data_IF_549549470357
#
_entry.id   IF_549549470357
#
_cell.length_a   1.000
_cell.length_b   1.000
_cell.length_c   1.000
_cell.angle_alpha   90.00
_cell.angle_beta   90.00
_cell.angle_gamma   90.00
#
_symmetry.space_group_name_H-M   'P 1'
#
loop_
_entity.id
_entity.type
_entity.pdbx_description
1 polymer ?
#
# COMPACT_ATOMS: atom_id res chain seq x y z
N UNK A 1 -7.04 19.55 51.36
CA UNK A 1 -8.03 19.36 50.31
C UNK A 1 -6.80 18.65 49.27
N UNK A 2 -6.76 17.58 49.37
CA UNK A 2 -5.57 16.66 48.49
C UNK A 2 -6.65 16.36 47.17
N UNK A 3 -5.83 16.65 45.94
CA UNK A 3 -5.65 16.37 44.20
C UNK A 3 -6.13 14.69 44.80
N UNK A 4 -6.68 14.08 43.66
CA UNK A 4 -7.07 12.67 43.33
C UNK A 4 -6.47 12.13 42.29
N UNK A 5 -5.13 12.10 42.77
CA UNK A 5 -4.28 11.43 41.73
C UNK A 5 -4.76 9.84 41.15
N UNK A 6 -5.49 9.59 40.28
CA UNK A 6 -5.60 8.58 40.35
C UNK A 6 -4.69 7.35 40.13
N UNK A 7 -4.36 6.30 40.99
CA UNK A 7 -3.60 5.48 40.98
C UNK A 7 -4.50 4.47 40.14
N UNK A 8 -4.57 3.49 39.19
CA UNK A 8 -4.97 2.41 38.69
C UNK A 8 -4.12 1.23 39.70
N UNK A 9 -4.67 0.92 41.51
CA UNK A 9 -5.25 -0.12 41.90
C UNK A 9 -6.08 -0.65 41.48
N UNK A 10 -5.45 -2.34 40.54
CA UNK A 10 -6.60 -2.97 40.25
C UNK A 10 -6.80 -4.13 40.54
N UNK A 11 -6.59 -4.23 42.25
CA UNK A 11 -6.71 -5.46 42.89
C UNK A 11 -7.19 -5.00 44.49
N UNK A 12 -8.62 -5.23 44.47
CA UNK A 12 -9.66 -5.58 45.58
C UNK A 12 -9.01 -6.46 46.59
N UNK A 13 -8.63 -6.44 47.66
CA UNK A 13 -8.15 -7.89 48.34
C UNK A 13 -6.66 -7.71 48.17
N UNK A 14 -6.10 -7.56 49.35
CA UNK A 14 -4.71 -7.85 50.13
C UNK A 14 -3.83 -8.62 49.56
N UNK A 15 -4.33 -9.81 48.53
CA UNK A 15 -3.29 -10.73 48.10
C UNK A 15 -2.49 -9.76 47.06
N UNK A 16 -1.12 -9.14 47.92
CA UNK A 16 0.22 -8.85 46.56
C UNK A 16 0.42 -10.15 46.13
N UNK A 17 -0.33 -9.67 44.28
CA UNK A 17 0.25 -10.89 43.63
C UNK A 17 2.16 -9.87 43.55
N UNK A 18 3.05 -10.73 43.99
CA UNK A 18 4.26 -10.20 43.57
C UNK A 18 4.22 -9.01 42.66
N UNK A 19 4.75 -7.94 42.47
CA UNK A 19 4.78 -6.59 41.78
C UNK A 19 5.02 -6.86 39.91
N UNK A 20 5.78 -8.44 40.21
CA UNK A 20 6.02 -8.54 38.39
C UNK A 20 4.75 -8.67 37.56
N UNK A 21 4.01 -8.59 37.99
CA UNK A 21 2.90 -8.76 36.77
C UNK A 21 2.23 -7.01 36.88
N UNK A 22 3.27 -6.12 37.38
CA UNK A 22 2.90 -4.75 37.34
C UNK A 22 3.71 -4.34 35.86
N UNK A 23 2.80 -3.83 35.01
CA UNK A 23 3.08 -3.57 33.59
C UNK A 23 4.12 -2.23 33.58
N UNK A 24 3.83 -1.47 34.67
CA UNK A 24 4.56 -0.35 34.95
C UNK A 24 5.64 -0.61 35.23
N UNK A 25 5.67 -1.61 36.16
CA UNK A 25 7.24 -2.20 36.54
C UNK A 25 8.17 -2.66 35.63
N UNK A 26 7.16 -3.37 34.57
CA UNK A 26 7.82 -4.01 33.69
C UNK A 26 7.99 -3.03 32.37
N UNK A 27 7.68 -1.77 32.06
CA UNK A 27 8.25 -0.62 31.38
C UNK A 27 9.22 0.42 32.35
N UNK A 28 9.49 0.08 33.27
CA UNK A 28 10.59 0.92 34.12
C UNK A 28 11.77 -0.19 33.70
N UNK A 29 11.82 -1.23 34.38
CA UNK A 29 12.85 -2.15 33.96
C UNK A 29 13.29 -2.41 32.76
N UNK A 30 12.66 -2.09 31.71
CA UNK A 30 13.08 -1.78 30.10
C UNK A 30 12.78 -0.48 29.89
N UNK A 31 13.21 0.68 30.13
CA UNK A 31 12.66 1.63 30.16
C UNK A 31 14.01 2.25 28.99
N UNK A 32 15.12 1.52 29.33
CA UNK A 32 16.57 2.33 28.59
C UNK A 32 16.72 1.24 26.97
N UNK A 33 15.99 0.37 26.80
CA UNK A 33 15.93 -0.60 25.99
C UNK A 33 15.01 0.10 24.94
N UNK A 34 14.20 1.07 25.68
CA UNK A 34 13.05 1.48 24.85
C UNK A 34 13.55 2.79 23.98
N UNK A 35 13.97 3.81 25.00
CA UNK A 35 14.88 4.75 25.07
C UNK A 35 15.63 4.28 23.29
N UNK A 36 16.57 3.18 23.82
CA UNK A 36 17.49 3.04 22.71
C UNK A 36 16.75 2.76 21.35
N UNK A 37 15.79 2.07 21.53
CA UNK A 37 15.11 1.37 20.23
C UNK A 37 14.25 3.26 19.45
N UNK A 38 13.51 3.85 20.71
CA UNK A 38 13.24 5.10 19.74
C UNK A 38 14.45 5.69 19.34
N UNK A 39 16.13 5.93 19.89
CA UNK A 39 16.87 6.53 19.05
C UNK A 39 17.16 5.66 17.71
N UNK A 40 16.89 4.42 17.79
CA UNK A 40 17.42 3.92 16.76
C UNK A 40 16.28 4.13 15.43
N UNK A 41 14.99 4.16 15.69
CA UNK A 41 14.06 4.97 15.17
C UNK A 41 14.32 6.47 14.96
N UNK A 42 14.70 7.14 15.19
CA UNK A 42 14.92 8.57 14.99
C UNK A 42 16.04 8.94 13.93
N UNK A 43 17.27 7.70 14.37
CA UNK A 43 18.56 7.47 13.40
C UNK A 43 17.81 7.35 11.74
N UNK A 44 16.96 6.47 11.66
CA UNK A 44 15.98 5.53 10.46
C UNK A 44 15.25 6.85 9.75
N UNK A 45 14.30 7.44 10.98
CA UNK A 45 13.82 8.94 10.40
C UNK A 45 15.00 10.01 9.74
N UNK A 46 15.91 10.54 10.24
CA UNK A 46 16.87 11.80 10.15
C UNK A 46 17.97 11.34 9.03
N UNK A 47 18.34 10.49 9.15
CA UNK A 47 19.77 9.76 8.26
C UNK A 47 19.40 8.69 7.38
N UNK A 48 19.76 9.68 6.10
CA UNK A 48 19.71 8.53 4.67
C UNK A 48 20.79 7.67 4.67
N UNK A 49 22.08 7.53 5.79
CA UNK A 49 23.06 7.07 5.55
C UNK A 49 22.24 5.63 6.34
N UNK A 50 21.43 5.97 7.57
CA UNK A 50 20.99 4.71 8.34
C UNK A 50 19.83 3.99 7.79
N UNK A 51 19.67 4.71 7.13
CA UNK A 51 18.23 4.18 5.81
C UNK A 51 18.91 2.95 4.82
N UNK A 52 20.11 3.42 4.35
CA UNK A 52 20.92 2.79 3.06
C UNK A 52 21.29 1.65 3.78
N UNK A 53 21.79 1.65 4.94
CA UNK A 53 22.60 0.48 5.74
C UNK A 53 21.43 -0.37 6.35
N UNK A 54 20.49 0.25 6.82
CA UNK A 54 19.02 -0.39 6.84
C UNK A 54 18.90 -1.43 5.83
N UNK A 55 18.49 -0.85 4.20
CA UNK A 55 18.35 -1.21 3.17
C UNK A 55 19.33 -1.97 2.82
N UNK A 56 20.55 -2.07 2.91
CA UNK A 56 21.83 -3.23 2.28
C UNK A 56 21.38 -4.36 3.37
N UNK A 57 21.59 -4.06 4.73
CA UNK A 57 21.07 -5.53 5.18
C UNK A 57 19.85 -6.22 5.10
N UNK A 58 18.82 -5.36 4.61
CA UNK A 58 17.81 -6.08 3.90
C UNK A 58 18.24 -6.88 2.71
N UNK A 59 18.60 -6.09 1.28
CA UNK A 59 18.85 -6.69 0.50
C UNK A 59 19.31 -8.58 0.84
N UNK A 60 20.51 -8.27 1.57
CA UNK A 60 21.49 -9.72 1.54
C UNK A 60 20.77 -10.66 3.16
N UNK A 61 19.44 -10.49 3.17
CA UNK A 61 18.74 -11.03 4.18
C UNK A 61 18.16 -12.32 3.20
N UNK A 62 17.84 -13.32 3.57
CA UNK A 62 17.15 -14.15 2.88
C UNK A 62 15.62 -13.36 2.19
N UNK A 63 14.53 -12.88 2.71
CA UNK A 63 13.72 -12.31 2.65
C UNK A 63 13.97 -11.27 1.23
N UNK A 64 14.96 -10.30 1.66
CA UNK A 64 15.55 -9.69 0.87
C UNK A 64 16.34 -9.83 -0.95
N UNK A 65 16.69 -11.34 -0.43
CA UNK A 65 17.19 -12.22 -1.96
C UNK A 65 16.00 -12.41 -2.44
N UNK A 66 14.78 -13.02 -2.15
CA UNK A 66 13.73 -13.02 -3.03
C UNK A 66 12.84 -12.01 -3.15
N UNK A 67 12.89 -10.61 -2.61
CA UNK A 67 12.35 -9.67 -2.75
C UNK A 67 13.34 -8.89 -4.15
N UNK A 68 14.49 -9.04 -3.69
CA UNK A 68 15.45 -8.29 -4.26
C UNK A 68 15.53 -9.40 -5.93
N UNK A 69 15.57 -10.25 -5.81
CA UNK A 69 15.70 -11.96 -6.86
C UNK A 69 14.11 -11.03 -7.50
N UNK A 70 13.21 -10.91 -7.13
CA UNK A 70 11.76 -10.28 -7.84
C UNK A 70 11.83 -9.41 -8.32
N UNK A 71 12.46 -8.27 -8.27
CA UNK A 71 12.59 -7.00 -8.45
C UNK A 71 13.62 -7.06 -9.35
N UNK A 72 14.83 -7.57 -9.09
CA UNK A 72 16.08 -7.72 -9.91
C UNK A 72 15.91 -9.19 -11.21
N UNK A 73 15.80 -9.87 -10.75
CA UNK A 73 15.53 -10.90 -11.70
C UNK A 73 14.81 -11.85 -12.29
N UNK A 74 13.26 -11.33 -11.58
CA UNK A 74 12.10 -12.41 -12.13
C UNK A 74 11.78 -11.99 -13.52
N UNK A 75 11.56 -11.02 -14.38
CA UNK A 75 11.31 -10.49 -15.58
C UNK A 75 12.23 -9.88 -16.39
N UNK A 76 13.31 -9.04 -15.37
CA UNK A 76 14.63 -8.17 -16.42
C UNK A 76 15.77 -9.93 -16.73
N UNK A 77 15.64 -10.29 -15.57
CA UNK A 77 16.50 -11.59 -15.85
C UNK A 77 16.58 -12.54 -16.64
N UNK A 78 14.92 -13.25 -16.99
CA UNK A 78 14.60 -13.74 -17.79
C UNK A 78 14.89 -13.77 -18.78
N UNK A 79 14.13 -11.97 -19.32
CA UNK A 79 14.29 -10.98 -20.77
C UNK A 79 16.02 -11.46 -20.81
N UNK A 80 17.00 -10.81 -20.01
CA UNK A 80 18.19 -10.65 -20.88
C UNK A 80 18.82 -12.35 -21.03
N UNK A 81 18.42 -13.49 -19.79
CA UNK A 81 18.67 -14.95 -20.53
C UNK A 81 17.94 -14.94 -21.87
N UNK A 82 17.08 -14.73 -22.02
CA UNK A 82 16.30 -15.47 -23.25
C UNK A 82 16.92 -14.22 -24.51
N UNK A 83 17.22 -12.96 -24.51
CA UNK A 83 18.18 -12.39 -25.26
C UNK A 83 19.03 -13.28 -25.37
N UNK A 84 20.40 -13.10 -24.29
CA UNK A 84 21.56 -14.21 -24.38
C UNK A 84 21.09 -15.16 -25.61
N UNK A 85 20.17 -16.11 -24.88
CA UNK A 85 19.75 -17.62 -25.44
C UNK A 85 19.66 -17.35 -27.24
N UNK A 86 18.79 -16.17 -27.23
CA UNK A 86 18.33 -16.04 -28.79
C UNK A 86 19.71 -15.50 -30.15
N UNK A 87 20.44 -14.50 -29.15
CA UNK A 87 21.38 -13.99 -30.01
C UNK A 87 22.72 -15.64 -29.85
N UNK A 88 22.54 -16.25 -28.74
CA UNK A 88 23.64 -17.64 -29.06
C UNK A 88 22.75 -17.86 -30.55
N UNK A 89 21.31 -18.52 -30.40
CA UNK A 89 21.13 -19.60 -31.46
C UNK A 89 20.58 -18.87 -32.89
N UNK A 90 20.90 -17.26 -32.76
CA UNK A 90 21.14 -16.50 -33.94
C UNK A 90 22.42 -16.62 -34.61
N UNK A 91 23.72 -17.41 -33.91
CA UNK A 91 24.70 -17.66 -34.41
C UNK A 91 24.97 -19.08 -34.97
N UNK A 92 24.11 -20.21 -34.82
CA UNK A 92 24.09 -21.20 -34.31
C UNK A 92 23.10 -21.97 -35.07
N UNK A 93 21.86 -21.72 -35.48
CA UNK A 93 20.51 -22.22 -36.20
C UNK A 93 20.83 -22.23 -37.21
N UNK A 94 20.11 -23.18 -37.70
CA UNK A 94 19.42 -23.21 -39.34
C UNK A 94 18.03 -23.15 -39.41
N UNK A 95 18.05 -22.46 -40.19
CA UNK A 95 16.72 -21.72 -40.59
C UNK A 95 14.97 -22.26 -40.53
N UNK A 96 15.57 -23.99 -41.20
CA UNK A 96 14.34 -24.92 -40.58
C UNK A 96 14.06 -25.52 -39.15
N UNK A 97 14.83 -25.54 -38.36
CA UNK A 97 14.58 -25.71 -36.52
C UNK A 97 13.73 -24.37 -36.22
N UNK A 98 14.36 -23.14 -36.40
CA UNK A 98 13.49 -21.83 -35.95
C UNK A 98 12.31 -21.84 -36.74
N UNK A 99 11.88 -22.42 -37.97
CA UNK A 99 10.45 -22.30 -38.36
C UNK A 99 9.59 -23.68 -38.08
N UNK A 100 10.42 -24.55 -37.74
CA UNK A 100 9.65 -25.89 -37.43
C UNK A 100 9.04 -25.99 -35.64
N UNK A 101 10.17 -24.92 -34.83
CA UNK A 101 9.36 -24.86 -33.84
C UNK A 101 8.48 -23.92 -33.27
N UNK A 102 7.90 -22.48 -34.54
CA UNK A 102 7.59 -21.83 -34.58
C UNK A 102 5.85 -22.22 -35.82
N UNK A 103 6.12 -22.78 -36.49
CA UNK A 103 5.41 -22.74 -37.72
C UNK A 103 3.80 -23.78 -37.27
N UNK A 104 3.82 -24.19 -36.29
CA UNK A 104 2.32 -24.58 -35.98
C UNK A 104 1.23 -23.88 -34.75
N UNK A 105 1.86 -23.03 -34.63
CA UNK A 105 0.76 -22.34 -33.55
C UNK A 105 0.16 -21.48 -33.46
N UNK A 106 0.17 -20.01 -34.09
CA UNK A 106 -0.08 -18.88 -33.62
C UNK A 106 -0.64 -18.01 -34.99
N UNK A 107 -0.23 -17.41 -36.10
CA UNK A 107 -0.42 -16.03 -36.70
C UNK A 107 -0.42 -16.42 -38.30
N UNK A 108 -1.45 -16.16 -39.28
CA UNK A 108 -1.73 -15.74 -40.16
C UNK A 108 -1.01 -14.46 -40.82
N UNK A 109 -0.96 -13.31 -39.99
CA UNK A 109 -0.03 -12.37 -40.06
C UNK A 109 0.98 -12.66 -39.95
N UNK A 110 2.05 -12.82 -41.38
CA UNK A 110 3.29 -12.44 -41.52
C UNK A 110 3.96 -11.41 -41.07
N UNK A 111 4.58 -10.90 -40.02
CA UNK A 111 5.19 -9.98 -39.80
C UNK A 111 6.40 -9.38 -40.74
N UNK A 112 6.24 -8.33 -41.32
CA UNK A 112 6.89 -8.07 -42.81
C UNK A 112 8.57 -8.25 -42.88
N UNK A 113 9.13 -8.20 -41.70
CA UNK A 113 10.65 -8.75 -41.42
C UNK A 113 10.27 -10.30 -41.63
N UNK A 114 9.40 -11.10 -41.53
CA UNK A 114 9.43 -12.64 -41.42
C UNK A 114 9.61 -12.74 -42.84
N UNK A 115 9.12 -12.06 -44.07
CA UNK A 115 8.76 -12.22 -45.61
C UNK A 115 10.64 -11.77 -46.08
N UNK A 116 11.30 -11.66 -45.13
CA UNK A 116 12.85 -11.50 -46.07
C UNK A 116 13.56 -12.53 -45.96
N UNK A 117 13.13 -13.80 -45.14
CA UNK A 117 13.73 -15.04 -45.61
C UNK A 117 14.75 -14.98 -44.83
N UNK A 118 15.15 -14.03 -43.86
CA UNK A 118 16.66 -14.13 -43.43
C UNK A 118 17.16 -14.24 -41.98
N UNK A 119 17.18 -15.48 -41.59
CA UNK A 119 17.10 -15.96 -40.60
C UNK A 119 18.04 -14.88 -39.59
N UNK A 120 19.15 -14.64 -40.11
CA UNK A 120 20.33 -13.99 -39.31
C UNK A 120 19.08 -12.59 -38.57
N UNK A 121 18.83 -11.77 -39.68
CA UNK A 121 17.83 -10.50 -39.84
C UNK A 121 17.06 -10.46 -38.88
N UNK A 122 16.26 -11.54 -38.83
CA UNK A 122 15.11 -11.93 -37.67
C UNK A 122 15.71 -12.21 -36.32
N UNK A 123 16.45 -13.02 -36.34
CA UNK A 123 17.25 -12.93 -34.97
C UNK A 123 18.15 -12.08 -33.92
N UNK A 124 18.30 -11.26 -34.89
CA UNK A 124 19.34 -9.71 -34.79
C UNK A 124 17.68 -8.62 -33.89
N UNK A 125 16.74 -8.82 -34.82
CA UNK A 125 15.78 -8.12 -34.60
C UNK A 125 15.07 -8.94 -33.13
N UNK A 126 14.94 -9.77 -33.04
CA UNK A 126 14.39 -10.24 -31.84
C UNK A 126 15.56 -10.31 -30.52
N UNK A 127 16.61 -10.50 -30.54
CA UNK A 127 17.80 -9.71 -29.64
C UNK A 127 17.81 -8.56 -29.57
N UNK A 128 17.53 -7.55 -30.42
CA UNK A 128 17.58 -5.73 -29.99
C UNK A 128 16.16 -5.75 -29.23
N UNK A 129 15.02 -6.57 -29.45
CA UNK A 129 13.56 -6.28 -28.85
C UNK A 129 13.66 -7.01 -27.68
N UNK A 130 14.37 -8.28 -27.04
CA UNK A 130 14.45 -8.70 -25.87
C UNK A 130 15.52 -7.69 -24.99
N UNK A 131 16.43 -7.39 -25.52
CA UNK A 131 17.46 -6.17 -24.95
C UNK A 131 16.75 -4.82 -24.72
N UNK A 132 15.78 -3.97 -25.75
CA UNK A 132 14.97 -3.08 -25.17
C UNK A 132 13.98 -4.01 -24.08
N UNK A 133 13.42 -4.94 -24.01
CA UNK A 133 12.65 -5.04 -22.87
C UNK A 133 13.32 -5.37 -21.87
N UNK A 134 14.71 -5.82 -21.84
CA UNK A 134 15.18 -5.97 -20.39
C UNK A 134 15.25 -4.71 -20.29
N UNK A 135 16.02 -3.79 -20.50
CA UNK A 135 16.00 -2.21 -20.26
C UNK A 135 14.50 -2.03 -19.48
N UNK A 136 13.71 -1.98 -20.21
CA UNK A 136 12.24 -0.83 -19.77
C UNK A 136 12.32 -2.07 -18.05
N UNK A 137 12.40 -3.35 -17.88
CA UNK A 137 12.49 -3.90 -16.73
C UNK A 137 12.83 -3.67 -15.51
N UNK A 138 14.49 -3.30 -16.09
CA UNK A 138 15.70 -2.89 -15.18
C UNK A 138 14.79 -1.36 -15.11
N UNK A 139 14.22 -0.25 -16.05
CA UNK A 139 13.95 0.99 -15.57
C UNK A 139 13.12 0.77 -14.43
N UNK A 140 12.16 0.13 -14.70
CA UNK A 140 10.67 -0.33 -13.59
C UNK A 140 11.00 -0.80 -12.44
N UNK A 141 12.05 -1.75 -12.40
CA UNK A 141 12.42 -2.46 -11.04
C UNK A 141 13.04 -1.38 -10.41
N UNK A 142 14.26 -0.25 -10.99
CA UNK A 142 15.06 0.67 -10.13
C UNK A 142 14.20 1.81 -9.56
N UNK A 143 13.08 2.14 -10.16
CA UNK A 143 11.08 3.09 -9.57
C UNK A 143 10.99 2.45 -8.79
N UNK A 144 10.49 1.09 -8.76
CA UNK A 144 9.86 -0.17 -7.95
C UNK A 144 10.89 -0.05 -7.02
N UNK A 145 12.09 0.28 -6.63
CA UNK A 145 13.10 0.19 -5.70
C UNK A 145 13.20 1.39 -5.10
N UNK A 146 13.35 2.50 -5.61
CA UNK A 146 12.92 3.60 -5.25
C UNK A 146 11.89 4.36 -4.64
N UNK A 147 10.74 3.76 -4.91
CA UNK A 147 9.48 3.96 -4.15
C UNK A 147 9.60 3.48 -3.23
N UNK A 148 10.11 1.94 -3.04
CA UNK A 148 9.92 1.43 -1.71
C UNK A 148 11.06 1.97 -0.71
N UNK A 149 12.05 2.52 -1.09
CA UNK A 149 13.17 3.60 -0.01
C UNK A 149 12.44 4.73 0.27
N UNK A 150 11.68 5.31 -0.96
CA UNK A 150 10.32 6.48 -0.28
C UNK A 150 9.28 6.31 0.73
N UNK A 151 9.04 5.23 0.84
CA UNK A 151 8.17 4.85 1.61
C UNK A 151 8.28 4.72 2.61
N UNK A 152 9.96 3.58 2.81
CA UNK A 152 10.34 3.46 4.13
C UNK A 152 10.82 4.56 4.96
N UNK A 153 11.50 5.76 4.25
CA UNK A 153 11.76 7.10 5.30
C UNK A 153 10.07 7.73 5.26
N UNK A 154 9.17 7.78 4.66
CA UNK A 154 7.87 7.94 4.90
C UNK A 154 7.42 7.17 6.41
N UNK A 155 7.56 6.35 6.57
CA UNK A 155 6.95 5.18 7.52
C UNK A 155 8.12 5.73 8.91
N UNK A 156 9.48 5.59 8.92
CA UNK A 156 10.46 5.99 9.86
C UNK A 156 9.73 6.75 10.39
N UNK A 157 10.07 8.47 9.13
CA UNK A 157 9.44 9.95 9.65
C UNK A 157 8.18 10.17 10.55
N UNK A 158 7.07 9.22 10.00
CA UNK A 158 5.86 9.17 10.78
C UNK A 158 5.72 8.30 11.73
N UNK A 159 6.40 7.59 12.19
CA UNK A 159 6.68 6.72 13.42
C UNK A 159 7.46 7.38 14.52
N UNK A 160 8.68 8.25 14.15
CA UNK A 160 9.44 9.11 14.76
C UNK A 160 8.63 10.14 15.68
N UNK A 161 7.53 10.90 14.43
CA UNK A 161 6.65 12.18 14.90
C UNK A 161 5.74 11.72 15.93
N UNK A 162 4.97 10.03 15.38
CA UNK A 162 3.90 9.77 16.72
C UNK A 162 4.69 9.80 18.07
N UNK A 163 5.68 9.05 18.01
CA UNK A 163 6.58 8.92 19.04
C UNK A 163 6.78 10.19 19.72
N UNK A 164 7.16 11.24 19.33
CA UNK A 164 7.72 12.30 19.96
C UNK A 164 6.69 13.08 20.06
N UNK A 165 5.26 12.94 19.55
CA UNK A 165 3.97 13.68 19.79
C UNK A 165 3.61 13.27 21.19
N UNK A 166 3.51 11.60 20.90
CA UNK A 166 2.81 11.11 22.81
C UNK A 166 4.07 11.28 23.97
N UNK A 167 5.37 11.20 23.52
CA UNK A 167 6.11 11.69 24.45
C UNK A 167 6.30 12.79 25.01
N UNK A 168 6.19 14.06 24.12
CA UNK A 168 5.50 15.23 24.57
C UNK A 168 4.08 15.79 25.27
N UNK A 169 3.23 15.03 24.46
CA UNK A 169 2.18 15.56 25.53
C UNK A 169 2.05 14.46 26.89
N UNK A 170 2.42 12.86 26.92
CA UNK A 170 1.98 12.03 27.65
C UNK A 170 2.84 11.96 28.81
N UNK A 171 4.31 12.06 28.10
CA UNK A 171 6.04 11.50 28.99
C UNK A 171 6.10 10.48 28.05
N UNK A 172 7.36 10.25 28.95
CA UNK A 172 8.29 8.93 28.38
C UNK A 172 7.73 7.96 28.33
N UNK A 173 6.94 7.88 29.43
CA UNK A 173 6.65 6.56 29.95
C UNK A 173 5.10 5.87 29.09
N UNK A 174 4.46 7.01 28.84
CA UNK A 174 3.14 6.61 28.27
C UNK A 174 3.72 6.38 26.87
N UNK A 175 4.22 7.31 26.71
CA UNK A 175 4.85 7.21 24.51
C UNK A 175 5.73 5.87 24.40
N UNK A 176 6.51 4.98 25.27
CA UNK A 176 7.09 3.60 25.45
C UNK A 176 5.89 2.49 25.31
N UNK A 177 4.86 2.54 26.58
CA UNK A 177 3.89 2.42 26.52
C UNK A 177 3.20 1.80 25.28
N UNK A 178 2.44 2.79 24.74
CA UNK A 178 1.82 2.93 23.80
C UNK A 178 2.49 2.43 22.35
N UNK A 179 3.38 3.43 22.31
CA UNK A 179 4.34 2.77 21.12
C UNK A 179 4.57 1.39 20.85
N UNK A 180 5.06 0.59 21.63
CA UNK A 180 5.06 -0.87 22.21
C UNK A 180 3.60 -1.44 21.63
N UNK A 181 2.85 -1.10 22.17
CA UNK A 181 1.51 -1.85 21.21
C UNK A 181 1.14 -1.84 20.07
N UNK A 182 1.57 -0.36 19.88
CA UNK A 182 0.78 0.38 18.52
C UNK A 182 1.74 -0.02 17.35
N UNK A 183 3.38 -0.58 17.90
CA UNK A 183 4.64 -1.07 16.51
C UNK A 183 3.92 -2.18 16.07
N UNK A 184 2.99 -2.82 16.85
CA UNK A 184 2.61 -4.24 15.90
C UNK A 184 1.98 -4.05 15.29
N UNK A 185 0.60 -3.28 15.27
CA UNK A 185 -0.57 -2.54 14.48
C UNK A 185 -0.03 -1.82 13.65
N UNK A 186 0.53 -0.96 13.87
CA UNK A 186 1.28 0.22 12.97
C UNK A 186 1.85 -0.43 11.63
N UNK A 187 2.71 -1.40 11.56
CA UNK A 187 3.25 -2.34 10.56
C UNK A 187 1.87 -3.01 9.63
N UNK A 188 1.03 -3.58 10.28
CA UNK A 188 -0.40 -3.75 9.92
C UNK A 188 -1.14 -2.53 9.12
N UNK A 189 -1.08 -1.59 9.58
CA UNK A 189 -1.91 -0.29 9.14
C UNK A 189 -0.82 0.03 8.04
N UNK A 190 0.12 0.34 8.20
CA UNK A 190 0.71 1.04 6.81
C UNK A 190 1.06 0.14 5.44
N UNK A 191 1.40 -1.30 6.15
CA UNK A 191 1.16 -2.49 4.70
C UNK A 191 0.06 -1.97 3.93
N UNK A 192 -1.33 -2.01 4.22
CA UNK A 192 -2.43 -1.78 3.96
C UNK A 192 -3.14 -0.53 3.07
N UNK A 193 -2.29 0.98 3.78
CA UNK A 193 -3.18 2.35 3.40
C UNK A 193 -1.95 2.68 2.23
N UNK A 194 -0.74 2.02 2.05
CA UNK A 194 0.51 2.67 1.59
C UNK A 194 0.32 2.22 -0.44
N UNK A 195 -0.69 1.21 -0.50
CA UNK A 195 -0.80 0.68 -1.66
C UNK A 195 0.47 0.33 -2.24
N UNK A 196 1.47 -0.45 -0.82
CA UNK A 196 2.28 -1.18 -1.51
C UNK A 196 2.49 -2.59 -2.01
N UNK A 197 3.25 -2.87 -2.82
CA UNK A 197 3.24 -4.19 -3.77
C UNK A 197 3.53 -4.97 -2.67
N UNK A 198 3.01 -5.95 -2.61
CA UNK A 198 2.86 -7.32 -1.35
C UNK A 198 4.11 -7.68 -1.14
N UNK A 199 5.77 -7.69 -1.80
CA UNK A 199 7.00 -7.36 -1.69
C UNK A 199 7.43 -6.52 -0.61
N UNK A 200 6.59 -5.27 -0.80
CA UNK A 200 6.46 -4.43 0.46
C UNK A 200 6.17 -4.38 1.58
N UNK A 201 5.25 -5.00 1.60
CA UNK A 201 4.10 -5.12 2.87
C UNK A 201 4.93 -6.71 3.64
N UNK A 202 5.53 -7.46 2.91
CA UNK A 202 5.78 -8.63 3.43
C UNK A 202 7.49 -8.23 3.99
N UNK A 203 8.29 -7.76 3.61
CA UNK A 203 8.98 -6.57 3.87
C UNK A 203 8.67 -5.72 5.42
N UNK A 204 7.87 -5.06 5.76
CA UNK A 204 7.72 -4.31 6.67
C UNK A 204 7.05 -5.10 8.04
N UNK A 205 6.92 -6.26 7.65
CA UNK A 205 6.08 -7.53 8.88
C UNK A 205 7.23 -8.47 8.86
N UNK A 206 8.63 -8.47 8.20
CA UNK A 206 9.34 -8.97 8.54
C UNK A 206 10.39 -8.24 9.49
N UNK A 207 10.38 -6.98 9.92
CA UNK A 207 11.22 -6.26 10.89
C UNK A 207 10.90 -6.47 11.85
N UNK A 208 11.58 -7.18 12.86
CA UNK A 208 11.60 -7.63 14.29
C UNK A 208 12.59 -6.67 14.67
N UNK A 209 12.22 -6.01 15.85
CA UNK A 209 12.97 -4.88 16.86
C UNK A 209 13.09 -5.82 18.31
N UNK A 210 14.97 -6.22 18.37
CA UNK A 210 15.41 -6.46 20.05
C UNK A 210 16.16 -5.84 20.24
N UNK A 211 16.06 -5.53 21.78
CA UNK A 211 16.73 -4.98 22.51
C UNK A 211 17.52 -5.37 23.66
N UNK A 212 18.89 -5.49 23.91
CA UNK A 212 19.21 -6.71 24.92
C UNK A 212 20.22 -5.63 25.69
N UNK A 213 20.41 -5.32 27.34
CA UNK A 213 21.26 -4.32 27.47
C UNK A 213 23.05 -5.35 28.10
N UNK A 214 23.94 -5.30 27.66
CA UNK A 214 25.19 -5.79 27.96
C UNK A 214 25.93 -5.26 29.21
N UNK A 215 26.71 -5.74 29.57
CA UNK A 215 27.85 -5.07 30.81
C UNK A 215 27.30 -4.75 32.03
N UNK A 216 26.18 -5.24 32.08
CA UNK A 216 25.94 -5.39 33.79
C UNK A 216 27.19 -6.85 34.34
N UNK A 217 27.92 -6.28 35.52
CA UNK A 217 28.42 -7.13 36.37
C UNK A 217 27.84 -7.98 37.04
N UNK A 218 27.54 -9.36 36.17
CA UNK A 218 26.57 -9.97 37.00
C UNK A 218 27.95 -10.80 38.06
N UNK A 219 27.41 -10.30 39.56
CA UNK A 219 27.71 -10.65 40.74
C UNK A 219 27.97 -12.58 40.74
N UNK A 220 28.81 -12.72 40.57
CA UNK A 220 29.77 -13.99 40.48
C UNK A 220 28.65 -14.76 41.52
N UNK A 221 27.41 -15.58 41.28
CA UNK A 221 26.67 -15.75 41.93
C UNK A 221 25.03 -16.62 41.40
N UNK A 222 24.72 -17.52 40.60
CA UNK A 222 23.66 -17.71 39.86
C UNK A 222 22.35 -17.49 40.23
N UNK A 223 22.02 -16.66 39.55
CA UNK A 223 20.28 -16.21 39.80
C UNK A 223 20.47 -15.07 38.96
N UNK A 224 19.74 -14.90 37.93
CA UNK A 224 19.71 -13.60 36.81
C UNK A 224 18.87 -12.25 37.82
N UNK A 225 19.96 -11.67 38.59
CA UNK A 225 18.91 -10.33 39.12
C UNK A 225 18.76 -9.71 38.51
N UNK A 226 17.19 -9.65 38.78
CA UNK A 226 16.45 -8.13 38.23
C UNK A 226 16.88 -6.97 38.74
N UNK A 227 17.76 -7.05 39.75
CA UNK A 227 18.38 -5.87 40.57
C UNK A 227 19.60 -5.11 39.67
N UNK A 228 19.82 -6.00 38.63
CA UNK A 228 21.42 -4.70 38.08
C UNK A 228 21.20 -3.40 37.83
N UNK A 229 22.34 -2.97 38.49
CA UNK A 229 21.75 -1.19 38.25
C UNK A 229 22.57 -0.80 37.32
N UNK A 230 21.55 -0.36 36.21
CA UNK A 230 22.04 0.21 35.34
C UNK A 230 23.22 1.67 35.33
N UNK A 231 24.34 1.37 35.17
CA UNK A 231 25.03 2.81 35.32
C UNK A 231 25.48 3.68 33.84
N UNK A 232 25.68 4.83 34.30
CA UNK A 232 26.25 5.20 32.80
C UNK A 232 26.84 4.60 31.73
N UNK A 233 27.71 3.82 32.17
CA UNK A 233 28.64 3.03 31.06
C UNK A 233 28.36 1.94 30.90
N UNK A 234 26.86 1.61 31.27
CA UNK A 234 26.37 -0.14 30.59
C UNK A 234 25.80 0.87 29.25
N UNK A 235 26.06 -0.49 28.41
CA UNK A 235 25.73 -0.83 26.76
C UNK A 235 24.52 -1.28 26.68
N UNK A 236 23.46 -0.82 25.98
CA UNK A 236 22.01 -1.16 25.44
C UNK A 236 22.61 -1.39 23.70
N UNK A 237 22.33 -2.60 23.69
CA UNK A 237 22.50 -2.93 22.44
C UNK A 237 21.04 -2.83 21.76
N UNK A 238 21.20 -2.49 20.74
CA UNK A 238 19.54 -2.40 19.92
C UNK A 238 19.90 -3.62 18.42
N UNK A 239 19.01 -4.37 18.49
CA UNK A 239 19.39 -4.80 16.94
C UNK A 239 17.72 -5.13 16.18
N UNK A 240 17.56 -4.20 15.32
CA UNK A 240 17.17 -4.40 14.28
C UNK A 240 17.27 -5.69 13.35
N UNK A 241 16.55 -6.94 13.61
CA UNK A 241 16.25 -8.22 12.52
C UNK A 241 15.54 -8.26 11.32
N UNK A 242 16.08 -8.54 10.22
CA UNK A 242 15.39 -8.53 9.21
C UNK A 242 15.39 -9.75 8.24
N UNK A 243 14.43 -10.41 8.34
CA UNK A 243 14.55 -11.95 7.29
C UNK A 243 13.61 -12.63 7.40
N UNK A 244 12.72 -13.22 6.65
CA UNK A 244 12.09 -14.69 6.75
C UNK A 244 12.18 -15.25 7.99
N UNK A 245 11.41 -16.33 9.16
CA UNK A 245 11.58 -17.29 9.74
C UNK A 245 12.26 -18.04 8.97
N UNK A 246 13.00 -18.82 9.62
CA UNK A 246 14.31 -19.31 8.71
C UNK A 246 15.34 -19.41 7.43
N UNK A 247 15.22 -18.06 7.80
CA UNK A 247 16.21 -18.06 6.13
C UNK A 247 17.35 -17.03 7.45
N UNK A 248 18.58 -16.63 6.92
CA UNK A 248 19.66 -15.83 7.40
C UNK A 248 19.49 -14.28 7.26
N UNK A 249 19.24 -14.05 8.97
CA UNK A 249 18.59 -13.24 9.70
C UNK A 249 19.88 -12.46 9.82
N UNK A 250 19.82 -10.87 8.84
CA UNK A 250 20.77 -9.57 9.02
C UNK A 250 20.14 -8.79 10.21
N UNK A 251 21.23 -8.00 10.84
CA UNK A 251 20.86 -7.55 12.25
C UNK A 251 21.40 -6.03 11.76
N UNK A 252 20.72 -5.21 12.05
CA UNK A 252 21.66 -3.62 12.33
C UNK A 252 21.60 -3.95 14.06
N UNK A 253 22.59 -3.52 14.18
CA UNK A 253 23.77 -3.69 15.61
C UNK A 253 23.90 -2.15 16.31
N UNK A 254 23.34 -1.47 17.04
CA UNK A 254 22.99 -0.41 17.16
C UNK A 254 23.97 -0.35 19.14
N UNK A 255 24.69 -0.17 19.55
CA UNK A 255 25.15 0.23 20.82
C UNK A 255 24.96 1.29 21.23
N UNK A 256 24.56 1.85 22.29
CA UNK A 256 23.91 3.22 23.20
C UNK A 256 24.19 2.90 24.57
N UNK A 257 25.23 3.97 25.07
CA UNK A 257 25.37 3.91 26.27
C UNK A 257 24.43 4.15 27.05
N UNK A 258 24.24 3.97 28.47
CA UNK A 258 23.06 4.44 29.12
C UNK A 258 22.90 5.95 29.56
N UNK A 259 23.97 6.64 29.94
CA UNK A 259 24.19 8.21 29.95
C UNK A 259 23.98 9.04 28.79
N UNK A 260 23.61 8.28 27.72
CA UNK A 260 23.86 9.01 26.71
C UNK A 260 22.21 8.97 26.13
N UNK A 261 21.30 7.42 26.17
CA UNK A 261 20.05 7.75 26.64
C UNK A 261 19.37 8.38 27.57
N UNK A 262 20.23 8.68 28.76
CA UNK A 262 19.44 9.16 29.58
C UNK A 262 19.48 10.85 29.13
N UNK A 263 20.28 11.45 28.74
CA UNK A 263 20.43 12.99 27.83
C UNK A 263 19.40 13.09 27.41
N UNK A 264 19.10 12.05 26.57
CA UNK A 264 17.87 11.83 25.22
C UNK A 264 16.73 12.27 26.11
N UNK A 265 16.65 11.55 26.74
CA UNK A 265 15.31 11.39 27.86
C UNK A 265 15.12 12.39 28.80
N UNK A 266 16.03 13.38 29.14
CA UNK A 266 16.44 14.87 30.11
C UNK A 266 15.71 15.74 29.11
N UNK A 267 16.84 15.55 27.65
CA UNK A 267 16.24 16.59 26.89
C UNK A 267 14.34 16.51 26.88
N UNK A 268 13.68 15.42 26.43
CA UNK A 268 12.85 15.80 26.18
C UNK A 268 11.66 15.81 27.55
N UNK A 269 12.44 15.36 28.96
CA UNK A 269 11.26 15.59 29.89
C UNK A 269 11.53 17.29 30.37
N UNK A 270 12.10 18.36 29.82
CA UNK A 270 11.85 19.46 29.44
C UNK A 270 10.04 20.25 29.67
N UNK A 271 9.41 19.09 29.39
CA UNK A 271 8.17 19.51 29.36
C UNK A 271 7.79 18.51 30.66
N UNK A 272 6.80 18.87 31.41
CA UNK A 272 6.49 18.43 32.73
C UNK A 272 4.81 18.38 32.08
N UNK A 273 4.60 17.07 31.59
CA UNK A 273 3.61 16.88 30.89
C UNK A 273 2.26 17.19 32.00
N UNK A 274 2.07 18.35 31.76
CA UNK A 274 0.41 18.55 32.33
C UNK A 274 0.06 18.28 30.98
N UNK A 275 -0.80 16.80 31.33
CA UNK A 275 -1.98 16.09 30.73
C UNK A 275 -3.00 17.16 30.00
N UNK A 276 -2.97 17.34 28.65
CA UNK A 276 -3.57 18.69 28.25
C UNK A 276 -4.91 17.31 28.32
N UNK A 277 -5.84 18.15 29.03
CA UNK A 277 -7.19 17.65 28.64
C UNK A 277 -7.48 17.12 27.13
N UNK A 278 -7.51 15.80 27.26
CA UNK A 278 -7.61 14.73 26.20
C UNK A 278 -8.92 16.12 25.17
N UNK A 279 -8.48 16.18 24.01
CA UNK A 279 -9.21 17.10 23.11
C UNK A 279 -10.39 16.24 22.50
N UNK A 280 -10.51 15.07 23.27
CA UNK A 280 -11.60 14.60 23.27
C UNK A 280 -12.37 14.35 24.24
N UNK A 281 -12.21 14.70 25.65
CA UNK A 281 -12.52 14.54 26.85
C UNK A 281 -13.75 16.22 26.26
N UNK A 282 -15.21 15.82 26.59
CA UNK A 282 -16.15 16.88 26.23
C UNK A 282 -15.46 18.10 26.98
N UNK A 283 -15.05 19.12 26.48
CA UNK A 283 -15.26 20.73 26.79
C UNK A 283 -16.13 21.14 27.71
N UNK A 284 -16.30 21.69 28.54
CA UNK A 284 -17.58 22.33 29.26
C UNK A 284 -17.70 23.38 28.28
N UNK A 285 -18.75 22.91 27.12
CA UNK A 285 -19.54 24.07 26.59
C UNK A 285 -19.79 25.73 26.67
N UNK A 286 -18.46 26.29 26.27
CA UNK A 286 -19.40 27.69 25.96
C UNK A 286 -20.25 27.01 24.29
N UNK A 287 -21.20 28.12 24.90
CA UNK A 287 -22.78 27.69 24.17
C UNK A 287 -22.56 28.62 23.00
N UNK A 288 -22.40 27.85 22.10
CA UNK A 288 -22.15 28.18 20.68
C UNK A 288 -21.84 27.41 19.66
N UNK A 289 -22.53 26.68 19.04
CA UNK A 289 -22.65 25.17 18.06
C UNK A 289 -21.62 25.53 17.49
N UNK A 290 -20.52 25.53 17.11
CA UNK A 290 -19.35 25.00 15.97
C UNK A 290 -19.74 24.18 15.18
N UNK A 291 -20.72 24.21 14.49
CA UNK A 291 -21.71 23.58 13.19
C UNK A 291 -20.64 22.50 12.91
N UNK A 292 -20.73 21.40 13.16
CA UNK A 292 -19.71 20.26 12.59
C UNK A 292 -19.64 20.27 11.06
N UNK A 293 -18.50 20.69 10.51
CA UNK A 293 -17.88 21.08 9.01
C UNK A 293 -18.42 19.74 8.48
N UNK A 294 -19.43 20.08 7.39
CA UNK A 294 -20.35 18.70 6.14
C UNK A 294 -19.34 18.65 5.74
N UNK A 295 -18.60 17.65 5.52
CA UNK A 295 -17.59 16.76 4.30
C UNK A 295 -18.35 16.98 3.18
N UNK A 296 -17.36 17.53 1.85
CA UNK A 296 -17.99 17.37 0.64
C UNK A 296 -18.23 16.71 -0.02
N UNK A 297 -18.79 16.54 -1.18
CA UNK A 297 -19.37 15.50 -1.73
C UNK A 297 -17.99 14.93 -2.53
N UNK A 298 -16.57 15.09 -2.52
CA UNK A 298 -15.35 14.70 -2.46
C UNK A 298 -15.37 13.71 -2.02
N UNK A 299 -14.57 14.40 -0.38
CA UNK A 299 -14.65 13.78 0.79
C UNK A 299 -15.43 12.56 0.78
N UNK A 300 -16.65 12.60 1.05
CA UNK A 300 -17.33 11.66 0.64
C UNK A 300 -17.06 10.55 0.09
N UNK A 301 -17.03 10.57 -1.34
CA UNK A 301 -16.74 9.81 -2.71
C UNK A 301 -15.38 9.13 -1.92
N UNK A 302 -14.37 9.58 -1.86
CA UNK A 302 -12.72 9.16 -1.27
C UNK A 302 -13.16 7.98 -0.56
N UNK A 303 -13.87 8.67 0.74
CA UNK A 303 -14.01 7.40 2.11
C UNK A 303 -14.86 6.55 1.45
N UNK A 304 -15.70 6.31 0.72
CA UNK A 304 -16.54 4.96 -0.05
C UNK A 304 -15.69 4.00 -1.33
N UNK A 305 -14.85 5.17 -1.46
CA UNK A 305 -13.32 4.10 -2.62
C UNK A 305 -12.79 3.91 -1.32
N UNK A 306 -12.24 4.53 -0.45
CA UNK A 306 -11.71 3.38 0.50
C UNK A 306 -11.68 2.04 0.73
N UNK A 307 -13.41 2.34 0.99
CA UNK A 307 -14.16 1.31 2.04
C UNK A 307 -14.55 0.34 0.68
N UNK A 308 -14.58 0.28 -0.56
CA UNK A 308 -15.08 -0.29 -1.78
C UNK A 308 -13.33 -1.06 -1.63
N UNK A 309 -12.35 -0.30 -1.73
CA UNK A 309 -10.82 -1.53 -2.27
C UNK A 309 -10.99 -2.01 -0.89
N UNK A 310 -11.05 -2.32 0.45
CA UNK A 310 -10.94 -2.53 1.81
C UNK A 310 -12.03 -3.90 1.39
N UNK A 311 -13.25 -3.96 1.09
CA UNK A 311 -14.48 -4.56 0.39
C UNK A 311 -13.74 -5.32 -0.70
N UNK A 312 -12.88 -5.33 -1.85
CA UNK A 312 -12.69 -5.87 -2.73
C UNK A 312 -11.07 -6.96 -2.57
N UNK A 313 -10.54 -5.93 -1.35
CA UNK A 313 -9.85 -7.05 -0.81
C UNK A 313 -10.15 -8.09 -0.34
N UNK A 314 -11.18 -8.02 0.95
CA UNK A 314 -11.70 -9.19 1.61
C UNK A 314 -12.55 -10.39 0.44
N UNK A 315 -12.67 -9.64 -0.80
CA UNK A 315 -13.02 -10.85 -1.38
C UNK A 315 -12.50 -11.68 -2.41
N UNK A 316 -11.34 -11.20 -2.06
CA UNK A 316 -9.58 -12.06 -2.39
C UNK A 316 -9.31 -11.37 -3.55
N UNK A 317 -9.47 -10.35 -4.17
CA UNK A 317 -8.90 -9.76 -5.06
C UNK A 317 -7.28 -8.72 -4.37
N UNK A 318 -6.17 -9.56 -4.24
CA UNK A 318 -4.97 -8.93 -3.96
C UNK A 318 -4.48 -8.10 -4.38
N UNK A 319 -4.63 -7.92 -5.79
CA UNK A 319 -4.33 -6.93 -6.98
C UNK A 319 -5.33 -5.73 -7.05
N UNK A 320 -5.06 -4.23 -6.34
CA UNK A 320 -5.77 -3.50 -6.66
C UNK A 320 -5.42 -2.65 -7.59
N UNK A 321 -5.75 -2.10 -8.82
CA UNK A 321 -5.14 -0.44 -9.24
C UNK A 321 -6.15 0.16 -9.32
N UNK A 322 -6.14 1.83 -9.67
CA UNK A 322 -7.40 2.76 -9.89
C UNK A 322 -6.80 3.18 -11.54
N UNK A 323 -7.20 3.86 -12.27
CA UNK A 323 -6.79 4.01 -13.21
C UNK A 323 -7.11 5.80 -13.66
N UNK A 324 -7.07 6.14 -13.56
CA UNK A 324 -7.45 8.00 -13.30
C UNK A 324 -6.64 9.19 -14.31
N UNK A 325 -7.07 10.01 -14.48
CA UNK A 325 -6.73 10.84 -15.20
C UNK A 325 -5.87 12.42 -14.20
N UNK A 326 -5.56 13.28 -14.51
CA UNK A 326 -5.10 14.38 -13.86
C UNK A 326 -6.80 15.05 -13.10
N UNK A 327 -7.75 14.98 -14.31
CA UNK A 327 -9.13 15.54 -13.70
C UNK A 327 -9.92 14.28 -13.03
N UNK A 328 -9.13 13.49 -12.28
CA UNK A 328 -10.25 12.56 -11.25
C UNK A 328 -10.87 11.79 -12.08
N UNK A 329 -10.76 11.33 -13.33
CA UNK A 329 -11.55 10.84 -14.72
C UNK A 329 -11.34 9.37 -14.41
N UNK A 330 -11.39 8.18 -14.92
CA UNK A 330 -11.00 7.10 -15.32
C UNK A 330 -12.05 5.91 -14.25
N UNK A 331 -11.33 4.67 -14.40
CA UNK A 331 -12.07 3.46 -13.50
C UNK A 331 -11.67 3.72 -12.14
N UNK A 332 -12.77 3.89 -11.29
CA UNK A 332 -12.39 4.09 -9.61
C UNK A 332 -11.32 2.88 -9.54
N UNK A 333 -12.10 1.37 -9.84
CA UNK A 333 -11.30 0.45 -8.83
C UNK A 333 -10.95 -0.74 -9.91
N UNK A 334 -9.98 -1.26 -10.12
CA UNK A 334 -9.99 -2.82 -10.93
C UNK A 334 -8.80 -3.59 -10.34
N UNK A 335 -9.67 -4.91 -9.72
CA UNK A 335 -8.87 -6.06 -9.12
C UNK A 335 -8.41 -6.87 -9.56
N UNK A 336 -7.57 -7.71 -9.15
CA UNK A 336 -7.22 -9.27 -9.96
C UNK A 336 -7.11 -10.41 -8.58
N UNK A 337 -7.89 -11.23 -8.98
CA UNK A 337 -7.47 -12.55 -7.84
C UNK A 337 -6.55 -12.78 -8.50
N UNK A 338 -5.30 -13.29 -7.33
CA UNK A 338 -4.18 -13.63 -7.68
C UNK A 338 -4.47 -15.21 -8.09
N UNK A 339 -5.18 -15.82 -7.28
CA UNK A 339 -5.13 -17.32 -7.06
C UNK A 339 -6.13 -17.72 -8.22
N UNK A 340 -7.02 -17.25 -8.72
CA UNK A 340 -7.88 -17.79 -9.65
C UNK A 340 -7.94 -17.01 -11.61
N UNK A 341 -6.77 -15.92 -11.43
CA UNK A 341 -6.62 -14.62 -12.61
C UNK A 341 -8.32 -14.17 -12.86
N UNK A 342 -9.55 -13.62 -11.94
CA UNK A 342 -10.52 -13.31 -12.09
C UNK A 342 -10.06 -11.80 -12.06
N UNK A 343 -11.33 -11.44 -12.52
CA UNK A 343 -10.80 -9.58 -12.67
C UNK A 343 -12.09 -9.16 -12.09
N UNK A 344 -12.22 -7.88 -11.37
CA UNK A 344 -13.47 -7.50 -10.90
C UNK A 344 -13.18 -5.86 -11.26
N UNK A 345 -14.01 -5.13 -12.04
CA UNK A 345 -14.45 -4.12 -11.97
C UNK A 345 -15.44 -3.26 -11.38
N UNK A 346 -14.83 -2.39 -10.73
CA UNK A 346 -16.11 -1.14 -9.76
C UNK A 346 -15.66 -0.65 -9.93
N UNK A 347 -16.78 0.13 -10.29
CA UNK A 347 -17.15 1.70 -10.43
C UNK A 347 -17.96 1.81 -8.91
N UNK A 348 -17.45 3.00 -7.92
CA UNK A 348 -17.83 3.54 -6.55
C UNK A 348 -18.82 4.90 -6.60
N UNK A 349 -19.78 4.76 -6.12
CA UNK A 349 -20.75 5.64 -6.14
C UNK A 349 -21.12 6.07 -4.44
N UNK A 350 -21.16 6.88 -3.90
CA UNK A 350 -21.28 7.73 -2.88
C UNK A 350 -22.90 8.53 -2.65
N UNK A 351 -23.67 8.43 -1.50
CA UNK A 351 -24.70 8.89 -1.42
C UNK A 351 -25.92 9.25 -3.05
N UNK A 352 -26.23 10.49 -3.24
CA UNK A 352 -26.85 10.95 -4.46
C UNK A 352 -26.26 10.33 -5.53
N UNK A 353 -25.03 10.26 -5.66
CA UNK A 353 -24.32 10.53 -6.78
C UNK A 353 -24.47 8.98 -8.15
N UNK A 354 -24.50 9.64 -9.33
CA UNK A 354 -24.97 9.10 -9.97
C UNK A 354 -23.89 8.85 -11.28
N UNK A 355 -24.05 7.61 -12.23
CA UNK A 355 -23.40 7.85 -13.24
C UNK A 355 -23.16 8.61 -14.21
N UNK A 356 -21.89 9.05 -14.69
CA UNK A 356 -22.00 10.51 -15.85
C UNK A 356 -22.37 9.60 -17.67
N UNK A 357 -22.26 10.37 -18.36
CA UNK A 357 -23.16 9.65 -19.66
C UNK A 357 -21.50 8.86 -20.10
N UNK A 358 -20.55 9.03 -20.43
CA UNK A 358 -19.99 7.44 -20.64
C UNK A 358 -19.61 6.70 -19.40
N UNK A 359 -19.85 6.31 -18.36
CA UNK A 359 -19.73 5.77 -17.69
C UNK A 359 -20.95 4.75 -17.77
N UNK A 360 -21.94 5.38 -18.35
CA UNK A 360 -23.40 5.33 -19.03
C UNK A 360 -23.36 4.05 -20.08
N UNK A 361 -22.63 4.11 -20.94
CA UNK A 361 -21.92 3.17 -22.15
C UNK A 361 -21.74 1.79 -21.57
N UNK A 362 -21.79 1.55 -20.56
CA UNK A 362 -21.54 0.23 -19.99
C UNK A 362 -20.16 -0.03 -19.83
N UNK A 363 -20.05 -1.21 -18.32
CA UNK A 363 -19.05 -1.47 -17.69
C UNK A 363 -17.51 -1.81 -19.06
N UNK A 364 -17.79 -2.94 -19.68
CA UNK A 364 -16.99 -3.36 -20.89
C UNK A 364 -16.44 -2.09 -21.71
N UNK A 365 -17.41 -1.51 -21.99
CA UNK A 365 -16.60 -0.67 -23.32
C UNK A 365 -16.14 0.84 -22.64
N UNK A 366 -16.49 1.27 -21.18
CA UNK A 366 -15.96 2.60 -20.79
C UNK A 366 -15.01 1.69 -20.40
N UNK A 367 -14.29 1.11 -19.64
CA UNK A 367 -13.53 0.24 -19.34
C UNK A 367 -11.50 0.41 -20.10
N UNK A 368 -12.02 -0.45 -21.16
CA UNK A 368 -11.69 -0.42 -23.12
C UNK A 368 -11.19 0.92 -23.17
N UNK A 369 -12.12 1.52 -22.86
CA UNK A 369 -12.08 2.90 -23.69
C UNK A 369 -11.23 3.35 -22.81
N UNK A 370 -11.15 3.95 -21.49
CA UNK A 370 -10.07 4.43 -20.38
C UNK A 370 -8.57 3.99 -20.73
N UNK A 371 -8.87 2.59 -20.63
CA UNK A 371 -7.27 2.02 -20.83
C UNK A 371 -6.63 2.20 -22.26
N UNK A 372 -7.77 2.24 -23.49
CA UNK A 372 -7.11 2.42 -24.73
C UNK A 372 -6.48 4.01 -24.49
N UNK A 373 -7.73 4.91 -24.19
CA UNK A 373 -6.94 6.28 -23.93
C UNK A 373 -5.85 6.78 -23.24
N UNK A 374 -5.73 5.89 -21.92
CA UNK A 374 -4.50 6.54 -21.01
C UNK A 374 -3.02 5.59 -21.62
N UNK A 375 -3.20 4.73 -22.47
CA UNK A 375 -2.27 3.82 -22.90
C UNK A 375 -1.96 4.69 -24.06
N UNK A 376 -2.68 5.55 -24.79
CA UNK A 376 -2.58 6.34 -25.94
C UNK A 376 -2.43 7.54 -25.73
N UNK A 377 -2.23 8.46 -24.77
CA UNK A 377 -2.31 9.50 -24.14
C UNK A 377 -3.54 10.18 -25.17
N UNK A 378 -4.99 9.95 -24.87
CA UNK A 378 -5.75 10.26 -26.06
C UNK A 378 -6.53 11.14 -25.15
N UNK A 379 -6.85 12.71 -25.50
CA UNK A 379 -7.72 13.68 -25.25
C UNK A 379 -6.83 14.12 -23.92
N UNK A 380 -7.85 13.98 -22.55
CA UNK A 380 -7.25 14.45 -21.14
C UNK A 380 -6.72 13.41 -20.62
N UNK A 381 -6.20 12.35 -21.15
CA UNK A 381 -4.55 10.87 -20.92
C UNK A 381 -4.15 11.91 -21.18
N UNK A 382 -3.39 12.98 -21.97
CA UNK A 382 -1.82 13.45 -22.73
C UNK A 382 -1.17 13.90 -21.44
N UNK A 383 -1.80 14.29 -20.43
CA UNK A 383 -1.09 15.00 -19.40
C UNK A 383 -1.97 13.60 -17.99
N UNK A 384 -1.26 12.86 -17.84
CA UNK A 384 -2.01 11.42 -16.99
C UNK A 384 -0.93 11.40 -15.98
N UNK A 385 -0.86 11.48 -14.76
CA UNK A 385 -0.28 11.23 -13.34
C UNK A 385 0.35 10.38 -13.74
N UNK A 386 1.87 10.72 -13.22
CA UNK A 386 3.36 9.52 -13.80
C UNK A 386 2.97 8.18 -12.75
N UNK A 387 3.24 6.91 -14.21
CA UNK A 387 2.77 5.93 -13.64
C UNK A 387 1.37 5.09 -14.22
N UNK A 388 0.58 6.22 -14.53
CA UNK A 388 -0.71 5.21 -15.73
C UNK A 388 -0.52 5.18 -16.40
N UNK A 389 0.10 4.77 -17.32
CA UNK A 389 0.14 3.99 -18.59
C UNK A 389 0.64 2.92 -17.99
N UNK A 390 1.65 2.34 -17.18
CA UNK A 390 2.26 1.34 -16.52
C UNK A 390 0.78 0.83 -16.16
N UNK A 391 0.07 1.14 -14.98
CA UNK A 391 -1.27 1.00 -14.60
C UNK A 391 -2.15 0.73 -15.83
N UNK A 392 -2.41 1.71 -16.63
CA UNK A 392 -3.33 1.00 -17.90
C UNK A 392 -2.48 0.04 -18.60
N UNK A 393 -1.50 -0.76 -19.00
CA UNK A 393 -0.93 -1.74 -19.38
C UNK A 393 -1.15 -3.13 -18.34
N UNK A 394 -0.87 -2.91 -17.04
CA UNK A 394 -0.97 -3.75 -16.29
C UNK A 394 -2.89 -4.27 -16.10
N UNK A 395 -3.72 -3.53 -16.12
CA UNK A 395 -5.05 -3.41 -15.97
C UNK A 395 -5.27 -4.27 -18.17
N UNK A 396 -5.00 -3.74 -18.79
CA UNK A 396 -4.75 -4.29 -19.86
C UNK A 396 -4.46 -5.60 -20.03
N UNK A 397 -3.07 -5.95 -19.81
CA UNK A 397 -3.10 -7.68 -19.47
C UNK A 397 -3.65 -8.41 -18.90
N UNK A 398 -4.25 -8.02 -17.30
CA UNK A 398 -5.22 -8.79 -16.70
C UNK A 398 -6.49 -8.89 -17.33
N UNK A 399 -6.77 -7.80 -18.30
CA UNK A 399 -8.35 -7.93 -19.26
C UNK A 399 -7.97 -8.78 -19.86
N UNK A 400 -7.02 -9.13 -20.72
CA UNK A 400 -6.46 -10.32 -21.47
C UNK A 400 -6.71 -11.51 -20.66
N UNK A 401 -5.44 -11.44 -20.03
CA UNK A 401 -5.84 -13.00 -19.56
C UNK A 401 -6.85 -13.46 -18.52
N UNK A 402 -7.67 -12.61 -18.70
CA UNK A 402 -8.56 -13.05 -17.06
C UNK A 402 -9.26 -14.34 -17.50
N UNK A 403 -9.72 -15.05 -16.60
CA UNK A 403 -10.29 -15.78 -16.40
C UNK A 403 -11.99 -15.85 -16.61
N UNK A 404 -12.27 -14.57 -15.75
CA UNK A 404 -13.46 -13.97 -15.55
C UNK A 404 -13.26 -12.54 -15.56
N UNK A 405 -14.39 -12.48 -16.07
CA UNK A 405 -14.39 -10.40 -16.08
C UNK A 405 -15.85 -9.93 -16.00
N UNK A 406 -15.89 -9.08 -13.98
CA UNK A 406 -16.82 -8.96 -13.42
C UNK A 406 -16.67 -7.26 -13.60
N UNK A 407 -17.84 -6.64 -13.98
CA UNK A 407 -18.06 -5.40 -13.52
C UNK A 407 -19.38 -4.89 -13.04
N UNK A 408 -18.96 -4.61 -11.91
CA UNK A 408 -20.03 -4.39 -10.74
C UNK A 408 -20.37 -2.19 -10.26
N UNK A 409 -21.53 -2.23 -10.14
CA UNK A 409 -20.75 -0.31 -9.28
C UNK A 409 -21.54 -0.54 -7.59
N UNK A 410 -20.78 -0.24 -7.05
CA UNK A 410 -21.06 -0.76 -5.82
C UNK A 410 -21.60 0.99 -5.30
N UNK A 411 -22.57 0.92 -4.23
CA UNK A 411 -23.47 2.00 -3.46
C UNK A 411 -23.09 1.83 -1.73
N UNK A 412 -22.46 3.03 -1.76
CA UNK A 412 -21.85 3.23 -0.29
C UNK A 412 -23.37 4.86 0.12
N UNK A 413 -23.58 5.01 1.28
CA UNK A 413 -24.02 5.60 2.01
C UNK A 413 -22.53 6.04 3.01
N UNK A 414 -22.85 8.23 3.37
CA UNK A 414 -21.51 8.02 3.92
C UNK A 414 -21.62 9.55 4.62
N UNK A 415 -21.89 9.80 5.69
CA UNK A 415 -22.78 10.51 6.54
C UNK A 415 -21.50 11.53 7.20
N UNK A 416 -21.68 12.51 7.64
CA UNK A 416 -20.68 13.74 7.79
C UNK A 416 -19.71 13.39 9.09
N UNK A 417 -19.90 12.51 10.03
CA UNK A 417 -18.66 11.80 10.13
C UNK A 417 -17.97 10.84 9.70
N UNK A 418 -18.50 10.68 8.50
CA UNK A 418 -17.34 9.74 7.95
C UNK A 418 -17.60 8.19 7.98
N UNK A 419 -18.62 7.57 8.96
CA UNK A 419 -19.25 6.48 8.55
C UNK A 419 -19.50 6.04 7.13
N UNK A 420 -19.19 5.07 6.67
CA UNK A 420 -19.16 4.46 5.23
C UNK A 420 -19.94 3.01 5.44
N UNK A 421 -21.28 2.87 4.72
CA UNK A 421 -22.17 1.81 4.92
C UNK A 421 -22.09 1.43 3.82
N UNK A 422 -22.05 0.09 3.34
CA UNK A 422 -22.50 -0.77 1.83
C UNK A 422 -23.89 -0.73 2.32
N UNK A 423 -24.18 -0.41 0.46
CA UNK A 423 -25.56 -0.64 0.63
C UNK A 423 -26.10 -1.16 -0.60
N UNK A 424 -25.02 -2.12 -1.47
CA UNK A 424 -25.41 -2.53 -2.29
C UNK A 424 -24.90 -2.61 -3.69
N UNK A 425 -25.13 -3.23 -4.52
CA UNK A 425 -24.07 -3.25 -5.86
C UNK A 425 -25.18 -3.86 -6.39
N UNK A 426 -24.85 -3.06 -7.79
CA UNK A 426 -25.48 -3.93 -9.57
C UNK A 426 -24.63 -3.99 -10.57
N UNK A 427 -24.72 -4.70 -11.42
CA UNK A 427 -24.12 -5.50 -12.58
C UNK A 427 -24.08 -4.13 -13.62
N UNK A 428 -22.70 -3.63 -14.09
CA UNK A 428 -22.36 -2.84 -14.94
C UNK A 428 -21.77 -3.60 -16.44
N UNK A 429 -22.81 -4.16 -16.34
CA UNK A 429 -22.73 -5.32 -18.04
C UNK A 429 -23.57 -5.23 -18.83
N UNK A 430 -24.39 -3.89 -19.20
CA UNK A 430 -25.00 -3.43 -20.31
C UNK A 430 -24.18 -3.12 -21.68
N UNK A 431 -25.06 -3.27 -22.46
CA UNK A 431 -24.38 -3.53 -24.25
C UNK A 431 -24.60 -1.69 -24.24
N UNK A 432 -23.65 -1.24 -24.83
CA UNK A 432 -23.20 0.41 -25.36
C UNK A 432 -24.77 0.62 -25.91
N UNK A 433 -25.28 2.08 -25.67
CA UNK A 433 -27.04 2.42 -26.09
C UNK A 433 -27.73 1.77 -25.43
N UNK A 434 -27.76 1.02 -24.51
CA UNK A 434 -28.81 -0.40 -24.05
C UNK A 434 -29.17 0.03 -22.00
N UNK A 435 -28.85 1.28 -21.79
CA UNK A 435 -28.39 1.72 -20.70
C UNK A 435 -29.79 1.30 -19.73
N UNK A 436 -29.92 0.41 -18.89
CA UNK A 436 -30.82 0.26 -18.16
C UNK A 436 -31.85 1.48 -17.40
N UNK A 437 -32.95 1.63 -17.55
CA UNK A 437 -34.11 2.58 -17.41
C UNK A 437 -33.68 3.37 -15.69
N UNK A 438 -33.39 1.54 -14.79
CA UNK A 438 -32.91 2.18 -13.70
C UNK A 438 -31.97 0.98 -12.84
N UNK A 439 -30.76 0.96 -12.25
CA UNK A 439 -30.39 0.15 -11.88
C UNK A 439 -30.56 -0.53 -10.48
N UNK A 440 -30.46 -1.59 -10.41
CA UNK A 440 -31.24 -2.82 -9.30
C UNK A 440 -29.62 -2.74 -8.27
N UNK A 441 -29.76 -1.99 -7.02
CA UNK A 441 -28.84 -2.47 -6.17
C UNK A 441 -29.63 -3.58 -5.56
N UNK A 442 -28.45 -4.58 -4.91
CA UNK A 442 -28.53 -6.13 -4.50
C UNK A 442 -27.31 -5.85 -3.11
N UNK A 443 -28.09 -6.38 -1.95
CA UNK A 443 -27.34 -6.49 -0.60
C UNK A 443 -26.12 -7.51 -0.94
N UNK A 444 -25.14 -7.84 0.25
CA UNK A 444 -25.02 -9.67 -0.01
C UNK A 444 -25.51 -10.66 0.19
N UNK A 445 -27.14 -10.51 0.74
CA UNK A 445 -27.67 -11.24 0.78
C UNK A 445 -28.44 -11.41 -1.14
N UNK A 446 -28.69 -10.58 -1.64
CA UNK A 446 -28.71 -10.84 -3.35
C UNK A 446 -30.26 -9.91 -3.23
N UNK A 447 -30.79 -9.43 -1.75
CA UNK A 447 -31.88 -8.62 -1.69
C UNK A 447 -32.02 -7.18 -2.00
N UNK A 448 -32.91 -6.94 -2.67
CA UNK A 448 -32.93 -5.72 -3.74
C UNK A 448 -33.19 -4.37 -2.22
N UNK A 449 -32.32 -3.86 -2.14
CA UNK A 449 -32.06 -2.40 -0.99
C UNK A 449 -32.52 -1.70 -1.35
N UNK A 450 -33.60 -1.09 -2.60
CA UNK A 450 -34.17 0.01 -3.17
C UNK A 450 -34.01 -0.28 -4.55
N UNK A 451 -35.88 0.31 -4.87
CA UNK A 451 -35.48 0.23 -6.76
C UNK A 451 -35.18 2.15 -7.11
N UNK A 452 -34.54 2.14 -7.35
CA UNK A 452 -33.99 3.85 -7.59
C UNK A 452 -35.00 4.49 -8.17
N UNK A 453 -35.93 5.48 -7.72
CA UNK A 453 -36.62 6.67 -8.40
C UNK A 453 -35.51 7.21 -9.62
N UNK A 454 -36.22 7.18 -10.84
CA UNK A 454 -35.34 8.13 -11.65
C UNK A 454 -35.98 9.54 -11.96
N UNK A 455 -34.56 10.66 -11.47
CA UNK A 455 -34.26 11.85 -11.48
C UNK A 455 -34.82 12.16 -12.81
N UNK A 456 -35.78 12.83 -13.71
CA UNK A 456 -35.79 13.10 -15.22
C UNK A 456 -34.58 13.84 -15.24
N UNK A 457 -33.86 13.57 -16.09
CA UNK A 457 -33.05 14.12 -17.24
C UNK A 457 -33.56 15.57 -17.51
N UNK A 458 -32.89 16.80 -17.71
CA UNK A 458 -33.63 18.14 -18.08
C UNK A 458 -33.58 17.51 -19.60
N UNK A 459 -35.21 17.92 -20.18
CA UNK A 459 -35.41 18.14 -21.53
C UNK A 459 -34.83 19.20 -22.13
N UNK A 460 -33.25 18.83 -22.80
CA UNK A 460 -33.11 19.62 -24.45
C UNK A 460 -32.45 18.69 -24.92
N UNK A 461 -32.95 18.16 -26.02
CA UNK A 461 -32.88 17.62 -27.02
C UNK A 461 -31.39 17.79 -28.27
N UNK A 462 -30.78 16.99 -28.77
CA UNK A 462 -30.23 17.64 -29.83
C UNK A 462 -30.52 18.45 -31.19
N UNK A 463 -29.81 19.31 -31.36
CA UNK A 463 -29.49 19.78 -32.16
C UNK A 463 -29.68 19.36 -33.49
N UNK A 464 -31.20 19.13 -34.51
CA UNK A 464 -31.58 18.85 -35.88
C UNK A 464 -30.45 18.82 -36.64
N UNK A 465 -30.36 17.41 -37.00
CA UNK A 465 -29.05 17.31 -38.18
C UNK A 465 -29.48 16.55 -39.47
N UNK A 466 -30.64 16.68 -39.92
CA UNK A 466 -30.77 16.58 -41.36
C UNK A 466 -31.68 17.12 -42.02
N UNK A 467 -31.68 18.25 -43.00
CA UNK A 467 -32.61 18.30 -44.40
C UNK A 467 -31.69 18.98 -45.52
N UNK A 468 -30.89 18.90 -46.41
CA UNK A 468 -30.54 18.73 -48.20
C UNK A 468 -31.42 19.87 -48.66
N UNK A 469 -30.50 20.41 -49.65
CA UNK A 469 -30.69 20.91 -50.96
C UNK A 469 -29.10 21.46 -51.43
N UNK A 470 -28.68 20.90 -52.38
CA UNK A 470 -28.17 21.25 -53.59
C UNK A 470 -29.17 22.13 -54.29
N UNK A 471 -29.05 22.51 -55.61
CA UNK A 471 -27.76 23.17 -56.35
C UNK A 471 -27.56 24.73 -56.69
N UNK A 472 -26.34 25.71 -57.24
CA UNK A 472 -25.98 26.22 -57.65
C UNK A 472 -24.42 27.04 -57.90
#
# INVERSE_FOLDING_TARGET
MASPGANPDITVDDGHLQNNCSYFAHVENHLYQYVALFRLIKELAESEAAREEFWEGFKTSALGHLIAYDINNGAAQTARKDAEKYAERAKEGSWEDTINQLGHDWFGYSLPWAKEGNPKAYNEHLSKAYEERAKIYQEHADIELALAKGKLKEYFVSLWNEIKRRWTECGVLYAVATTATDAAFFVGELALGAGLTAGAIKLLKSIKFMTHISGVARGVGGAVAETATVTKDTVVTVTAVMGAPGGTMRKIVRNYKAGELKADVEELQSHSGVLRKDPQAPLKEKDGPEGEKKKSNGEKGKLAEAKARQRLANEGYGDIRELRNNSDNGIDLVGRNPETGAVKIVEVKANSASLNDLQSAGGPTYTDLQVNRALNGKGNWQSMPNGMDDTAYEISDWLEGASSKDYEIWKYDVDDAGNTTFRGKADWNWKPGTKPKRLTYRDDSGSVTRKAKAIKPPSTGPPDVDNQTSPR
#
